data_IF_593445291029
#
_entry.id   IF_593445291029
#
_cell.length_a   1.000
_cell.length_b   1.000
_cell.length_c   1.000
_cell.angle_alpha   90.00
_cell.angle_beta   90.00
_cell.angle_gamma   90.00
#
_symmetry.space_group_name_H-M   'P 1'
#
loop_
_entity.id
_entity.type
_entity.pdbx_description
1 polymer ?
#
# COMPACT_ATOMS: atom_id res chain seq x y z
N UNK A 1 -21.89 9.82 -5.75
CA UNK A 1 -20.46 10.97 -5.25
C UNK A 1 -19.09 10.25 -4.94
N UNK A 2 -18.66 10.36 -6.01
CA UNK A 2 -16.95 9.72 -6.10
C UNK A 2 -15.91 10.20 -5.30
N UNK A 3 -15.74 9.82 -4.26
CA UNK A 3 -14.90 10.08 -2.72
C UNK A 3 -13.60 10.46 -3.39
N UNK A 4 -13.11 10.67 -4.93
CA UNK A 4 -11.66 10.51 -5.63
C UNK A 4 -11.00 12.01 -5.05
N UNK A 5 -11.65 12.75 -4.86
CA UNK A 5 -11.04 14.58 -4.96
C UNK A 5 -10.64 14.68 -2.78
N UNK A 6 -10.56 13.57 -2.11
CA UNK A 6 -10.26 14.23 -1.11
C UNK A 6 -8.87 13.49 -0.65
N UNK A 7 -8.66 12.53 -1.47
CA UNK A 7 -7.37 12.07 -0.82
C UNK A 7 -6.06 12.31 -1.40
N UNK A 8 -4.71 12.68 -0.99
CA UNK A 8 -3.43 12.72 -1.08
C UNK A 8 -3.39 12.13 -2.15
N UNK A 9 -3.12 12.36 -3.24
CA UNK A 9 -2.37 11.69 -4.69
C UNK A 9 -0.98 11.51 -4.70
N UNK A 10 -0.36 12.97 -4.21
CA UNK A 10 1.17 13.17 -4.22
C UNK A 10 1.55 11.87 -3.18
N UNK A 11 1.13 12.13 -1.92
CA UNK A 11 2.02 11.51 -0.79
C UNK A 11 1.42 9.52 -1.36
N UNK A 12 0.17 9.12 -2.27
CA UNK A 12 0.46 7.95 -2.91
C UNK A 12 1.47 7.94 -3.59
N UNK A 13 1.76 8.81 -4.32
CA UNK A 13 2.75 8.12 -5.76
C UNK A 13 4.20 8.18 -4.90
N UNK A 14 4.39 9.15 -4.02
CA UNK A 14 5.73 8.95 -3.08
C UNK A 14 5.84 7.90 -2.50
N UNK A 15 5.01 7.08 -2.11
CA UNK A 15 4.78 5.69 -1.45
C UNK A 15 4.83 4.34 -2.64
N UNK A 16 4.45 4.66 -3.84
CA UNK A 16 4.48 3.83 -4.13
C UNK A 16 5.91 4.08 -4.98
N UNK A 17 6.50 4.96 -5.29
CA UNK A 17 7.59 5.08 -5.89
C UNK A 17 8.99 4.32 -4.84
N UNK A 18 8.63 5.11 -3.37
CA UNK A 18 9.43 4.26 -2.49
C UNK A 18 9.40 2.74 -2.33
N UNK A 19 8.38 2.08 -2.63
CA UNK A 19 7.90 0.67 -3.12
C UNK A 19 8.66 0.00 -3.94
N UNK A 20 9.14 0.91 -4.98
CA UNK A 20 9.30 0.31 -6.17
C UNK A 20 10.89 0.71 -6.27
N UNK A 21 11.49 1.61 -5.45
CA UNK A 21 12.69 1.18 -5.39
C UNK A 21 13.63 0.52 -5.24
N UNK A 22 12.79 0.19 -3.29
CA UNK A 22 13.05 -1.07 -2.99
C UNK A 22 14.48 -0.64 -1.97
N UNK A 23 14.89 0.91 -1.43
CA UNK A 23 15.96 1.22 -0.82
C UNK A 23 16.20 0.56 0.39
N UNK A 24 15.02 -0.15 0.90
CA UNK A 24 14.59 0.21 2.25
C UNK A 24 13.32 -0.28 2.56
N UNK A 25 13.24 -0.81 4.14
CA UNK A 25 11.94 -0.70 4.69
C UNK A 25 11.21 0.89 4.58
N UNK A 26 9.73 0.69 4.43
CA UNK A 26 9.21 1.99 4.61
C UNK A 26 9.26 2.27 5.81
N UNK A 27 9.47 4.27 5.93
CA UNK A 27 9.85 5.10 7.29
C UNK A 27 7.95 4.96 7.83
N UNK A 28 8.38 4.86 8.96
CA UNK A 28 7.38 4.63 10.12
C UNK A 28 6.19 5.46 9.81
N UNK A 29 6.24 6.56 9.03
CA UNK A 29 5.02 7.49 9.12
C UNK A 29 4.21 6.80 8.14
N UNK A 30 4.86 5.29 7.41
CA UNK A 30 3.86 4.56 6.37
C UNK A 30 3.11 3.68 7.08
N UNK A 31 3.51 3.55 8.36
CA UNK A 31 2.63 1.90 8.86
C UNK A 31 2.55 1.30 8.74
N UNK A 32 3.15 0.48 7.49
CA UNK A 32 3.91 -0.17 6.52
C UNK A 32 3.35 -1.85 7.78
N UNK A 33 2.44 -2.51 7.36
CA UNK A 33 2.21 -3.88 7.98
C UNK A 33 1.84 -4.98 7.50
N UNK A 34 2.30 -5.90 7.45
CA UNK A 34 1.40 -7.37 6.50
C UNK A 34 -0.12 -7.45 7.54
N UNK A 35 -1.27 -7.68 6.02
CA UNK A 35 -2.30 -8.14 6.57
C UNK A 35 -2.31 -9.79 7.15
N UNK A 36 -3.45 -10.43 7.95
CA UNK A 36 -3.71 -11.96 7.98
C UNK A 36 -4.71 -12.33 7.45
N UNK A 37 -4.83 -13.31 7.52
CA UNK A 37 -5.89 -14.68 7.47
C UNK A 37 -5.99 -14.53 5.69
N UNK A 38 -7.58 -14.44 5.47
CA UNK A 38 -7.34 -14.30 3.86
C UNK A 38 -6.60 -13.79 2.91
N UNK A 39 -5.70 -12.39 3.19
CA UNK A 39 -4.82 -11.90 2.49
C UNK A 39 -3.47 -12.10 2.84
N UNK A 40 -3.22 -12.87 3.81
CA UNK A 40 -1.95 -13.13 3.85
C UNK A 40 -1.00 -13.11 2.96
N UNK A 41 0.38 -12.86 2.75
CA UNK A 41 1.17 -12.67 2.14
C UNK A 41 0.80 -11.22 1.38
N UNK A 42 -0.45 -10.23 1.77
CA UNK A 42 -0.12 -9.06 1.79
C UNK A 42 0.00 -8.21 2.56
N UNK A 43 0.32 -6.78 1.99
CA UNK A 43 0.75 -5.93 3.32
C UNK A 43 -0.25 -4.30 2.79
N UNK A 44 -0.10 -3.72 3.90
CA UNK A 44 -0.72 -2.46 3.64
C UNK A 44 0.09 -1.39 4.49
N UNK A 45 -0.27 -0.04 3.87
CA UNK A 45 0.40 1.07 4.46
C UNK A 45 -0.74 2.40 4.34
N UNK A 46 -0.52 3.25 5.23
CA UNK A 46 -1.15 4.47 5.39
C UNK A 46 -0.74 5.24 4.62
N UNK A 47 -1.34 5.75 3.19
CA UNK A 47 -1.49 7.39 2.60
C UNK A 47 -1.54 7.98 3.68
N UNK A 48 -2.39 8.59 4.32
CA UNK A 48 -2.87 9.27 5.34
C UNK A 48 -4.15 9.37 5.72
N UNK A 49 -4.28 9.79 7.34
CA UNK A 49 -5.20 9.01 8.03
C UNK A 49 -6.01 7.71 7.89
N UNK A 50 -6.94 7.79 7.21
CA UNK A 50 -8.00 6.08 6.59
C UNK A 50 -7.59 6.04 5.32
N UNK A 51 -6.62 6.58 4.53
CA UNK A 51 -6.59 6.21 3.19
C UNK A 51 -5.41 5.71 2.83
N UNK A 52 -5.24 4.37 2.17
CA UNK A 52 -4.57 2.82 2.55
C UNK A 52 -4.37 3.11 1.05
N UNK A 53 -2.98 2.17 1.00
CA UNK A 53 -2.33 1.00 -0.01
C UNK A 53 -1.97 0.32 0.34
N UNK A 54 -3.01 -1.10 -0.16
CA UNK A 54 -2.71 -2.48 0.17
C UNK A 54 -2.04 -3.14 -1.54
N UNK A 55 -1.02 -3.54 -0.90
CA UNK A 55 0.46 -4.22 -2.05
C UNK A 55 0.42 -5.77 -1.58
N UNK A 56 1.60 -6.23 -2.33
CA UNK A 56 2.07 -7.66 -2.49
C UNK A 56 3.87 -6.97 -2.85
N UNK A 57 4.81 -7.89 -1.94
CA UNK A 57 5.81 -8.16 -2.14
C UNK A 57 5.84 -9.59 -3.00
N UNK A 58 6.26 -9.88 -4.42
CA UNK A 58 6.79 -11.23 -4.63
C UNK A 58 8.42 -10.75 -5.24
N UNK A 59 9.20 -11.91 -4.34
CA UNK A 59 10.26 -12.22 -4.22
C UNK A 59 10.59 -13.49 -4.57
N UNK A 60 9.57 -14.30 -5.09
CA UNK A 60 10.02 -15.54 -5.64
C UNK A 60 10.40 -15.50 -7.15
N UNK A 61 9.94 -14.34 -7.55
CA UNK A 61 10.37 -13.69 -9.42
C UNK A 61 11.89 -13.77 -9.26
N UNK A 62 12.61 -14.22 -10.49
CA UNK A 62 13.84 -13.36 -11.28
C UNK A 62 13.95 -12.34 -10.94
N UNK A 63 13.44 -11.46 -10.31
CA UNK A 63 13.61 -10.05 -10.23
C UNK A 63 12.40 -10.07 -8.92
N UNK A 64 12.78 -9.01 -8.28
CA UNK A 64 12.35 -8.88 -6.69
C UNK A 64 10.40 -7.85 -7.81
N UNK A 65 9.84 -7.93 -6.93
CA UNK A 65 8.37 -6.80 -7.78
C UNK A 65 7.40 -6.74 -6.86
N UNK A 66 6.79 -5.94 -6.84
CA UNK A 66 5.57 -4.99 -6.08
C UNK A 66 4.41 -4.86 -6.93
N UNK A 67 3.54 -5.50 -6.66
CA UNK A 67 2.03 -5.67 -7.07
C UNK A 67 1.00 -4.13 -6.39
N UNK A 68 0.84 -3.21 -6.88
CA UNK A 68 0.04 -2.33 -6.32
C UNK A 68 -1.48 -3.14 -6.63
N UNK A 69 -2.18 -3.48 -5.07
CA UNK A 69 -3.18 -4.64 -5.32
C UNK A 69 -4.82 -3.43 -5.53
N UNK A 70 -4.84 -2.46 -4.21
CA UNK A 70 -6.27 -1.61 -4.32
C UNK A 70 -5.54 -0.66 -3.25
N UNK A 71 -6.72 1.17 -3.60
CA UNK A 71 -6.40 1.73 -2.85
C UNK A 71 -7.48 2.75 -2.26
N UNK A 72 -7.81 2.64 -0.80
CA UNK A 72 -9.14 3.66 -0.39
C UNK A 72 -9.15 3.42 1.08
N UNK A 73 -10.27 3.56 1.63
CA UNK A 73 -10.17 3.39 3.22
C UNK A 73 -10.38 2.06 3.71
N UNK A 74 -10.65 2.29 5.01
CA UNK A 74 -10.34 0.33 5.42
C UNK A 74 -11.66 0.05 5.17
N UNK A 75 -13.01 0.77 4.88
CA UNK A 75 -14.65 0.26 4.44
C UNK A 75 -14.27 -0.48 2.67
N UNK A 76 -13.40 0.67 1.90
CA UNK A 76 -13.00 0.01 0.74
C UNK A 76 -12.51 -0.89 0.15
N UNK A 77 -11.95 -1.27 1.14
CA UNK A 77 -10.79 -2.79 0.96
C UNK A 77 -11.11 -3.83 1.47
N UNK A 78 -11.82 -3.66 2.74
CA UNK A 78 -11.96 -4.72 4.12
C UNK A 78 -13.83 -4.86 4.14
N UNK A 79 -14.78 -3.81 3.91
CA UNK A 79 -16.03 -4.61 3.73
C UNK A 79 -17.02 -4.88 2.67
#
# INVERSE_FOLDING_TARGET
>A
MSRAGRHDMNRLEEAMLLLIANDGPLGPRWRDHPLGGDREGHRECHIGGDFLLAYKLDDNAKHASVVFVRTGTHADLFE
#
